data_IF_059830694666
#
_entry.id   IF_059830694666
#
_cell.length_a   1.000
_cell.length_b   1.000
_cell.length_c   1.000
_cell.angle_alpha   90.00
_cell.angle_beta   90.00
_cell.angle_gamma   90.00
#
_symmetry.space_group_name_H-M   'P 1'
#
loop_
_entity.id
_entity.type
_entity.pdbx_description
1 polymer ?
#
# COMPACT_ATOMS: atom_id res chain seq x y z
N UNK A 1 -18.60 -12.80 5.22
CA UNK A 1 -18.07 -13.55 4.73
C UNK A 1 -17.11 -15.12 5.46
N UNK A 2 -16.39 -14.70 6.78
CA UNK A 2 -15.91 -15.50 7.40
C UNK A 2 -17.35 -17.09 7.73
N UNK A 3 -18.46 -16.62 8.28
CA UNK A 3 -19.40 -17.71 9.09
C UNK A 3 -20.09 -18.76 7.43
N UNK A 4 -19.74 -18.33 6.36
CA UNK A 4 -20.48 -18.61 5.27
C UNK A 4 -19.62 -20.07 4.49
N UNK A 5 -17.80 -19.45 5.23
CA UNK A 5 -17.27 -20.91 4.79
C UNK A 5 -16.29 -21.41 5.28
N UNK A 6 -17.42 -21.24 6.72
CA UNK A 6 -17.07 -22.12 8.09
C UNK A 6 -17.40 -23.59 7.84
N UNK A 7 -16.36 -24.43 7.99
CA UNK A 7 -16.61 -26.17 8.01
C UNK A 7 -17.31 -26.36 6.67
N UNK A 8 -16.23 -25.56 5.40
CA UNK A 8 -16.40 -26.02 4.49
C UNK A 8 -14.85 -26.83 4.03
N UNK A 9 -14.85 -28.11 3.73
CA UNK A 9 -13.57 -28.44 3.49
C UNK A 9 -12.19 -28.02 2.61
N UNK A 10 -11.43 -28.30 3.38
CA UNK A 10 -10.36 -26.69 2.72
C UNK A 10 -10.20 -26.41 0.68
N UNK A 11 -9.91 -27.72 0.64
CA UNK A 11 -10.62 -27.87 -0.93
C UNK A 11 -11.62 -27.10 -1.47
N UNK A 12 -12.33 -27.02 -1.31
CA UNK A 12 -13.73 -25.91 -1.69
C UNK A 12 -13.33 -24.84 -1.21
N UNK A 13 -12.78 -24.45 -0.21
CA UNK A 13 -13.01 -23.10 0.59
C UNK A 13 -12.55 -22.06 -1.00
N UNK A 14 -11.53 -22.14 -1.47
CA UNK A 14 -11.16 -21.04 -2.52
C UNK A 14 -12.15 -21.33 -3.90
N UNK A 15 -12.99 -22.23 -3.76
CA UNK A 15 -13.88 -22.02 -5.07
C UNK A 15 -15.12 -21.77 -4.65
N UNK A 16 -15.54 -21.42 -3.14
CA UNK A 16 -16.68 -21.15 -2.46
C UNK A 16 -16.33 -19.93 -1.99
N UNK A 17 -15.14 -18.87 -1.53
CA UNK A 17 -14.93 -17.53 -1.79
C UNK A 17 -15.21 -16.79 -3.26
N UNK A 18 -14.82 -17.62 -4.30
CA UNK A 18 -14.57 -16.76 -5.39
C UNK A 18 -16.32 -16.81 -5.98
N UNK A 19 -17.03 -18.27 -5.97
CA UNK A 19 -18.29 -17.59 -6.03
C UNK A 19 -19.47 -17.17 -4.95
N UNK A 20 -19.12 -16.35 -4.21
CA UNK A 20 -19.89 -15.56 -3.06
C UNK A 20 -19.25 -14.42 -3.42
N UNK A 21 -17.84 -14.06 -3.73
CA UNK A 21 -17.28 -12.56 -4.12
C UNK A 21 -17.90 -12.14 -5.25
N UNK A 22 -18.45 -12.91 -6.33
CA UNK A 22 -19.05 -12.80 -7.91
C UNK A 22 -20.93 -12.70 -7.20
N UNK A 23 -21.49 -13.46 -6.57
CA UNK A 23 -22.54 -13.47 -6.16
C UNK A 23 -23.03 -12.21 -5.32
N UNK A 24 -22.11 -11.43 -4.38
CA UNK A 24 -21.84 -10.29 -4.17
C UNK A 24 -21.65 -8.77 -4.40
N UNK A 25 -21.13 -9.27 -5.88
CA UNK A 25 -20.44 -8.34 -6.63
C UNK A 25 -21.87 -7.45 -7.91
N UNK A 26 -22.52 -9.14 -8.28
CA UNK A 26 -23.81 -8.99 -8.99
C UNK A 26 -24.84 -8.48 -8.18
N UNK A 27 -25.22 -9.05 -7.03
CA UNK A 27 -26.48 -8.02 -6.12
C UNK A 27 -25.83 -6.65 -6.13
N UNK A 28 -24.96 -6.17 -5.93
CA UNK A 28 -24.66 -4.70 -5.46
C UNK A 28 -24.37 -4.62 -3.67
N UNK A 29 -25.19 -5.60 -3.33
CA UNK A 29 -24.83 -5.72 -1.67
C UNK A 29 -23.60 -5.82 -0.89
N UNK A 30 -22.95 -5.29 0.06
CA UNK A 30 -21.96 -5.37 0.23
C UNK A 30 -20.86 -5.91 -0.49
N UNK A 31 -20.35 -5.94 -1.56
CA UNK A 31 -19.08 -6.65 -2.55
C UNK A 31 -18.25 -6.39 -1.42
N UNK A 32 -17.12 -7.02 -1.54
CA UNK A 32 -15.52 -7.45 -1.11
C UNK A 32 -15.15 -6.48 -1.94
N UNK A 33 -13.29 -5.61 -1.65
CA UNK A 33 -12.94 -4.76 -1.65
C UNK A 33 -12.80 -5.15 -3.00
N UNK A 34 -12.46 -6.40 -3.16
CA UNK A 34 -11.88 -6.64 -5.13
C UNK A 34 -12.72 -8.31 -5.12
N UNK A 35 -12.04 -8.87 -6.34
CA UNK A 35 -12.26 -10.31 -6.72
C UNK A 35 -11.50 -10.72 -7.63
N UNK A 36 -11.47 -11.61 -8.03
CA UNK A 36 -10.78 -12.21 -8.70
C UNK A 36 -11.70 -12.46 -10.12
N UNK A 37 -11.37 -12.06 -11.10
CA UNK A 37 -12.03 -12.54 -12.79
C UNK A 37 -10.66 -13.16 -13.19
N UNK A 38 -10.80 -13.99 -14.56
CA UNK A 38 -10.09 -14.53 -15.21
C UNK A 38 -9.03 -15.79 -14.58
N UNK A 39 -9.76 -16.59 -14.01
CA UNK A 39 -9.63 -17.54 -12.89
C UNK A 39 -8.68 -17.37 -12.23
N UNK A 40 -8.58 -15.74 -11.58
CA UNK A 40 -7.38 -15.36 -10.78
C UNK A 40 -6.11 -13.90 -11.22
N UNK A 41 -6.43 -14.52 -12.74
CA UNK A 41 -5.28 -13.82 -13.28
C UNK A 41 -5.03 -12.39 -13.44
N UNK A 42 -6.23 -11.42 -12.97
CA UNK A 42 -6.69 -10.49 -12.68
C UNK A 42 -7.62 -10.24 -11.59
N UNK A 43 -7.58 -8.72 -10.84
CA UNK A 43 -8.58 -8.37 -10.11
C UNK A 43 -9.79 -7.23 -10.56
N UNK A 44 -10.87 -7.29 -9.84
CA UNK A 44 -11.51 -6.24 -10.12
C UNK A 44 -12.50 -5.79 -8.98
N UNK A 45 -12.29 -4.35 -8.83
CA UNK A 45 -12.96 -3.63 -7.67
C UNK A 45 -14.05 -2.64 -8.21
N UNK A 46 -14.88 -3.16 -7.08
CA UNK A 46 -16.75 -2.46 -7.56
C UNK A 46 -16.05 -1.16 -7.76
N UNK A 47 -16.88 -0.34 -8.59
CA UNK A 47 -17.18 1.13 -8.56
C UNK A 47 -17.19 1.98 -7.48
N UNK A 48 -17.97 1.49 -6.56
CA UNK A 48 -18.45 2.22 -5.12
C UNK A 48 -16.32 1.88 -4.38
N UNK A 49 -16.20 0.85 -4.30
CA UNK A 49 -14.80 0.86 -3.80
C UNK A 49 -13.57 1.71 -4.73
N UNK A 50 -13.46 1.92 -5.85
CA UNK A 50 -12.96 2.28 -6.58
C UNK A 50 -12.98 4.00 -6.18
N UNK A 51 -14.10 4.61 -6.57
CA UNK A 51 -14.56 5.42 -5.59
C UNK A 51 -14.19 6.15 -3.88
N UNK A 52 -14.58 5.21 -3.66
CA UNK A 52 -13.93 5.40 -2.14
C UNK A 52 -12.49 5.21 -1.60
N UNK A 53 -12.03 4.55 -2.53
CA UNK A 53 -10.41 4.22 -2.52
C UNK A 53 -9.78 5.71 -3.28
N UNK A 54 -10.09 6.05 -4.23
CA UNK A 54 -9.76 7.44 -4.96
C UNK A 54 -10.02 8.98 -4.06
N UNK A 55 -11.17 8.80 -3.07
CA UNK A 55 -11.44 9.63 -2.42
C UNK A 55 -10.39 10.00 -1.35
N UNK A 56 -10.17 8.38 -0.64
CA UNK A 56 -9.49 8.43 0.59
C UNK A 56 -7.71 8.51 0.12
N UNK A 57 -7.40 8.19 -0.82
CA UNK A 57 -5.98 7.96 -1.62
C UNK A 57 -4.99 8.50 -0.49
N UNK A 58 -5.12 10.10 -0.19
CA UNK A 58 -4.10 10.12 0.77
C UNK A 58 -4.02 9.58 2.30
N UNK A 59 -4.88 8.86 2.70
CA UNK A 59 -4.85 8.00 3.97
C UNK A 59 -3.96 6.61 3.59
N UNK A 60 -4.51 6.00 2.55
CA UNK A 60 -3.63 5.08 1.95
C UNK A 60 -2.64 5.18 1.88
N UNK A 61 -2.05 6.09 0.63
CA UNK A 61 -0.70 6.29 0.78
C UNK A 61 0.01 6.64 2.23
N UNK A 62 -0.46 7.39 3.00
CA UNK A 62 0.19 7.83 4.17
C UNK A 62 0.51 7.10 5.03
N UNK A 63 -0.43 5.83 5.37
CA UNK A 63 -0.40 4.65 5.99
C UNK A 63 1.06 3.47 5.01
N UNK A 64 0.82 3.51 3.72
CA UNK A 64 2.01 2.61 3.41
C UNK A 64 3.23 3.39 3.69
N UNK A 65 3.34 5.12 3.31
CA UNK A 65 4.54 5.77 3.34
C UNK A 65 5.18 5.61 4.64
N UNK A 66 3.70 5.41 6.14
CA UNK A 66 4.57 5.37 7.57
C UNK A 66 4.95 4.22 7.56
N UNK A 67 4.38 3.22 6.81
CA UNK A 67 5.11 1.80 7.49
C UNK A 67 6.43 1.26 6.87
N UNK A 68 6.48 2.49 5.32
CA UNK A 68 8.01 2.31 4.75
C UNK A 68 8.89 2.64 5.54
N UNK A 69 8.59 4.05 5.85
CA UNK A 69 9.63 4.92 7.34
C UNK A 69 10.42 4.01 8.37
N UNK A 70 9.17 3.23 8.86
CA UNK A 70 9.42 2.39 9.85
C UNK A 70 10.13 1.48 9.46
N UNK A 71 10.04 1.09 8.60
CA UNK A 71 10.75 -0.25 7.88
C UNK A 71 12.18 -0.24 7.36
N UNK A 72 12.52 1.00 6.72
CA UNK A 72 13.92 1.83 6.50
C UNK A 72 14.65 2.04 7.69
N UNK A 73 14.15 2.83 8.38
CA UNK A 73 14.71 3.02 10.10
C UNK A 73 15.01 2.10 10.49
N UNK A 74 14.35 1.27 10.92
CA UNK A 74 14.79 -0.28 11.47
C UNK A 74 15.66 -1.04 10.63
N UNK A 75 15.97 -0.92 9.13
CA UNK A 75 17.02 -1.20 8.89
C UNK A 75 18.43 -0.19 8.68
N UNK A 76 18.11 0.86 8.97
CA UNK A 76 19.34 1.70 8.44
C UNK A 76 19.39 2.79 10.08
N UNK A 77 19.25 2.01 11.01
CA UNK A 77 19.80 3.33 12.55
C UNK A 77 20.69 4.36 12.11
N UNK A 78 21.47 4.27 11.50
CA UNK A 78 22.59 5.56 11.06
C UNK A 78 22.12 6.41 10.57
N UNK A 79 21.51 6.59 9.57
CA UNK A 79 20.33 7.50 8.88
C UNK A 79 19.67 8.38 9.61
N UNK A 80 19.64 9.06 9.76
CA UNK A 80 18.89 10.41 10.81
C UNK A 80 17.67 10.70 9.54
N UNK A 81 16.92 11.26 9.92
CA UNK A 81 15.53 12.08 9.20
C UNK A 81 15.19 11.49 7.94
N UNK A 82 15.32 9.75 8.10
CA UNK A 82 14.67 9.15 6.81
C UNK A 82 13.30 9.58 6.38
N UNK A 83 13.06 9.90 7.42
CA UNK A 83 11.22 10.53 6.83
C UNK A 83 11.36 11.59 5.73
N UNK A 84 12.17 12.26 6.12
CA UNK A 84 12.50 13.91 5.07
C UNK A 84 13.20 13.36 3.79
N UNK A 85 13.69 12.36 3.77
CA UNK A 85 14.55 11.45 2.66
C UNK A 85 14.05 10.78 1.51
N UNK A 86 12.54 10.50 2.34
CA UNK A 86 11.72 9.35 1.46
C UNK A 86 11.53 9.81 0.06
N UNK A 87 11.40 11.23 -0.34
CA UNK A 87 11.24 11.63 -1.68
C UNK A 87 12.24 11.95 -1.78
N UNK A 88 12.62 12.70 -3.08
CA UNK A 88 13.88 13.19 -4.12
C UNK A 88 13.20 14.65 -3.84
N UNK A 89 15.03 15.51 -3.41
CA UNK A 89 14.73 16.92 -3.43
C UNK A 89 14.46 17.44 -5.15
N UNK A 90 13.86 18.39 -4.98
CA UNK A 90 12.98 19.28 -5.89
C UNK A 90 14.10 19.85 -6.74
N UNK A 91 14.97 20.75 -5.59
CA UNK A 91 15.99 21.15 -6.04
C UNK A 91 17.65 20.74 -5.38
N UNK A 92 18.66 20.74 -5.28
CA UNK A 92 20.17 20.09 -4.89
C UNK A 92 20.67 21.50 -4.32
N UNK A 93 20.06 21.86 -3.85
CA UNK A 93 21.77 23.42 -3.24
C UNK A 93 22.40 22.55 -2.49
N UNK A 94 23.85 22.28 -2.83
CA UNK A 94 24.82 21.71 -2.09
C UNK A 94 25.52 23.38 -1.36
N UNK A 95 25.19 24.47 -1.35
CA UNK A 95 26.15 25.47 -1.28
C UNK A 95 26.59 25.90 0.44
N UNK A 96 26.03 25.29 1.30
CA UNK A 96 26.26 24.86 2.40
C UNK A 96 27.43 23.87 2.78
N UNK A 97 26.90 22.79 2.11
CA UNK A 97 27.93 21.48 2.30
C UNK A 97 29.08 21.96 1.55
N UNK A 98 29.39 22.32 0.85
CA UNK A 98 30.31 23.15 0.02
C UNK A 98 31.42 24.11 1.19
N UNK A 99 30.63 24.98 1.05
CA UNK A 99 31.33 25.90 2.22
C UNK A 99 31.84 25.25 3.66
N UNK A 100 31.04 24.26 4.47
CA UNK A 100 31.78 23.23 5.15
C UNK A 100 32.46 22.53 5.29
N UNK A 101 32.96 22.18 4.04
CA UNK A 101 34.13 20.75 3.82
C UNK A 101 35.29 21.64 2.93
N UNK A 102 34.96 22.96 2.83
CA UNK A 102 35.90 23.38 2.20
C UNK A 102 36.65 24.34 3.49
N UNK A 103 35.78 24.33 4.82
CA UNK A 103 36.50 25.07 6.01
C UNK A 103 37.36 23.92 6.67
N UNK A 104 36.97 22.32 6.71
CA UNK A 104 36.70 21.17 7.14
C UNK A 104 38.24 20.86 6.31
N UNK A 105 38.51 21.12 5.34
CA UNK A 105 39.47 20.31 4.57
C UNK A 105 40.71 21.88 4.16
N UNK A 106 40.71 22.75 4.50
CA UNK A 106 41.58 23.77 4.68
C UNK A 106 42.77 23.84 5.83
N UNK A 107 42.78 22.78 6.27
CA UNK A 107 43.57 22.15 7.14
C UNK A 107 44.69 21.76 7.00
#
# INVERSE_FOLDING_TARGET
MPAQVRGAPDWAVKRRVVALAEQRFARGDAPSLYRFVEEGRRIELPPRWQAYLHHNLAIVTGFCLWNLVIYLQRNNPNVPNIAGKLAEPGQRDLGAARRFWRTALAV
#
